data_IF_715781814254
#
_entry.id   IF_715781814254
#
_cell.length_a   1.000
_cell.length_b   1.000
_cell.length_c   1.000
_cell.angle_alpha   90.00
_cell.angle_beta   90.00
_cell.angle_gamma   90.00
#
_symmetry.space_group_name_H-M   'P 1'
#
loop_
_entity.id
_entity.type
_entity.pdbx_description
1 polymer ?
#
# COMPACT_ATOMS: atom_id res chain seq x y z
N UNK A 1 -31.77 1.74 4.09
CA UNK A 1 -31.34 2.66 4.07
C UNK A 1 -29.90 2.80 2.62
N UNK A 2 -30.42 3.35 1.59
CA UNK A 2 -29.71 3.72 0.23
C UNK A 2 -28.15 3.79 0.79
N UNK A 3 -27.36 3.12 0.53
CA UNK A 3 -26.19 3.83 0.72
C UNK A 3 -25.50 3.58 -0.48
N UNK A 4 -25.20 5.22 -1.35
CA UNK A 4 -25.00 5.89 -2.41
C UNK A 4 -24.07 4.82 -2.90
N UNK A 5 -23.80 3.91 -3.77
CA UNK A 5 -22.88 3.64 -4.87
C UNK A 5 -22.08 4.78 -6.01
N UNK A 6 -21.08 4.54 -5.80
CA UNK A 6 -20.29 5.84 -6.93
C UNK A 6 -19.83 5.07 -7.68
N UNK A 7 -19.22 3.99 -7.97
CA UNK A 7 -18.82 3.59 -8.72
C UNK A 7 -19.30 1.98 -9.23
N UNK A 8 -20.31 1.55 -10.16
CA UNK A 8 -20.61 0.23 -10.01
C UNK A 8 -20.49 -0.08 -12.01
N UNK A 9 -20.02 -2.13 -11.85
CA UNK A 9 -20.05 -2.73 -12.97
C UNK A 9 -20.75 -3.66 -12.86
N UNK A 10 -21.63 -4.20 -13.89
CA UNK A 10 -21.99 -5.69 -14.35
C UNK A 10 -20.69 -6.70 -14.55
N UNK A 11 -20.98 -8.02 -13.95
CA UNK A 11 -20.02 -9.12 -14.44
C UNK A 11 -20.60 -10.17 -13.64
N UNK A 12 -19.93 -11.36 -13.87
CA UNK A 12 -20.36 -12.25 -13.09
C UNK A 12 -19.15 -12.70 -11.89
N UNK A 13 -20.13 -13.25 -10.91
CA UNK A 13 -20.25 -13.86 -9.70
C UNK A 13 -20.11 -15.02 -9.15
N UNK A 14 -18.84 -15.95 -8.98
CA UNK A 14 -18.70 -16.93 -8.16
C UNK A 14 -18.37 -17.52 -7.31
N UNK A 15 -19.71 -17.91 -6.95
CA UNK A 15 -19.21 -18.14 -4.80
C UNK A 15 -18.45 -19.12 -4.27
N UNK A 16 -17.60 -19.81 -5.47
CA UNK A 16 -16.57 -20.64 -5.32
C UNK A 16 -17.08 -22.72 -5.52
N UNK A 17 -18.77 -22.63 -6.28
CA UNK A 17 -18.81 -23.68 -7.15
C UNK A 17 -17.95 -23.86 -8.33
N UNK A 18 -17.58 -22.53 -8.90
CA UNK A 18 -17.42 -22.54 -10.47
C UNK A 18 -18.16 -22.59 -11.24
N UNK A 19 -19.41 -21.98 -10.98
CA UNK A 19 -20.82 -21.26 -11.74
C UNK A 19 -20.93 -19.49 -11.83
N UNK A 20 -20.36 -19.18 -12.48
CA UNK A 20 -20.55 -17.78 -12.22
C UNK A 20 -22.15 -17.29 -12.67
N UNK A 21 -22.54 -16.45 -11.73
CA UNK A 21 -24.15 -16.07 -12.24
C UNK A 21 -23.79 -14.60 -12.28
N UNK A 22 -24.80 -14.03 -13.17
CA UNK A 22 -24.56 -12.73 -13.41
C UNK A 22 -25.03 -11.91 -12.24
N UNK A 23 -24.04 -10.64 -11.53
CA UNK A 23 -24.42 -9.97 -10.71
C UNK A 23 -23.63 -8.43 -11.10
N UNK A 24 -23.70 -7.74 -10.02
CA UNK A 24 -23.54 -6.29 -10.33
C UNK A 24 -22.56 -5.90 -9.27
N UNK A 25 -21.31 -5.27 -9.35
CA UNK A 25 -20.49 -5.17 -8.17
C UNK A 25 -20.26 -3.29 -7.74
N UNK A 26 -21.01 -3.00 -6.70
CA UNK A 26 -21.37 -1.51 -6.25
C UNK A 26 -20.08 -1.52 -5.05
N UNK A 27 -19.50 -0.28 -5.49
CA UNK A 27 -18.66 -0.27 -4.64
C UNK A 27 -19.11 1.40 -3.95
N UNK A 28 -19.02 1.63 -2.61
CA UNK A 28 -19.54 2.39 -1.73
C UNK A 28 -18.33 2.58 -0.79
N UNK A 29 -18.72 3.41 0.43
CA UNK A 29 -17.99 3.69 1.48
C UNK A 29 -17.85 2.36 2.52
N UNK A 30 -18.90 1.72 2.47
CA UNK A 30 -18.99 0.61 3.13
C UNK A 30 -17.94 -0.67 2.44
N UNK A 31 -17.90 -0.26 1.27
CA UNK A 31 -17.26 -1.79 0.38
C UNK A 31 -17.66 -1.70 -0.81
N UNK A 32 -17.13 -2.65 -1.37
CA UNK A 32 -17.98 -3.44 -2.66
C UNK A 32 -18.93 -4.40 -2.09
N UNK A 33 -20.38 -3.96 -2.64
CA UNK A 33 -21.28 -5.18 -2.54
C UNK A 33 -21.28 -6.00 -3.45
N UNK A 34 -21.70 -7.07 -3.96
CA UNK A 34 -21.88 -7.86 -5.10
C UNK A 34 -23.44 -7.90 -4.86
N UNK A 35 -24.42 -7.80 -6.02
CA UNK A 35 -25.64 -7.30 -6.04
C UNK A 35 -26.16 -8.52 -7.13
N UNK A 36 -26.88 -9.26 -6.88
CA UNK A 36 -27.62 -10.19 -8.03
C UNK A 36 -28.59 -9.82 -8.79
N UNK A 37 -29.13 -10.25 -9.75
CA UNK A 37 -29.79 -9.62 -10.88
C UNK A 37 -31.43 -9.47 -10.51
N UNK A 38 -31.71 -9.91 -8.94
CA UNK A 38 -32.89 -9.54 -8.69
C UNK A 38 -33.01 -8.52 -7.81
N UNK A 39 -31.91 -7.87 -7.52
CA UNK A 39 -31.13 -6.69 -6.53
C UNK A 39 -30.90 -7.32 -5.24
N UNK A 40 -30.99 -8.27 -4.85
CA UNK A 40 -30.70 -8.86 -3.70
C UNK A 40 -29.23 -8.55 -3.39
N UNK A 41 -28.71 -8.59 -2.15
CA UNK A 41 -27.09 -8.43 -1.74
C UNK A 41 -26.75 -9.66 -1.68
N UNK A 42 -26.02 -10.41 -2.75
CA UNK A 42 -25.27 -11.73 -2.27
C UNK A 42 -23.57 -11.38 -1.12
N UNK A 43 -23.77 -10.52 -1.29
CA UNK A 43 -21.83 -10.19 -0.49
C UNK A 43 -21.41 -8.72 -0.58
N UNK A 44 -20.88 -8.78 0.83
CA UNK A 44 -20.12 -7.23 1.33
C UNK A 44 -18.90 -7.21 1.45
N UNK A 45 -18.06 -6.81 0.46
CA UNK A 45 -16.73 -6.98 1.06
C UNK A 45 -16.32 -5.72 0.97
N UNK A 46 -15.44 -5.74 2.58
CA UNK A 46 -14.72 -4.49 2.90
C UNK A 46 -13.53 -4.29 2.59
N UNK A 47 -13.16 -2.72 2.52
CA UNK A 47 -12.49 -2.07 0.67
C UNK A 47 -10.87 -3.04 1.23
N UNK A 48 -10.54 -3.04 2.96
CA UNK A 48 -9.20 -3.21 3.26
C UNK A 48 -9.31 -5.10 2.96
N UNK A 49 -10.08 -5.64 2.51
CA UNK A 49 -9.98 -7.05 2.36
C UNK A 49 -10.21 -7.41 0.83
N UNK A 50 -9.84 -6.62 -0.03
CA UNK A 50 -10.28 -6.97 -1.27
C UNK A 50 -8.98 -6.83 -2.28
N UNK A 51 -9.20 -7.82 -2.98
CA UNK A 51 -7.66 -8.61 -3.46
C UNK A 51 -8.40 -7.91 -5.16
N UNK A 52 -7.32 -7.94 -5.51
CA UNK A 52 -7.56 -7.81 -7.40
C UNK A 52 -6.72 -8.36 -8.14
N UNK A 53 -6.89 -8.68 -9.40
CA UNK A 53 -6.23 -9.56 -10.26
C UNK A 53 -6.88 -9.50 -11.65
N UNK A 54 -5.84 -9.27 -12.61
CA UNK A 54 -6.16 -9.87 -13.59
C UNK A 54 -5.93 -10.83 -14.40
N UNK A 55 -7.25 -11.64 -15.13
CA UNK A 55 -7.13 -12.84 -15.51
C UNK A 55 -7.40 -12.86 -17.09
N UNK A 56 -7.44 -14.26 -17.72
CA UNK A 56 -7.48 -14.30 -19.25
C UNK A 56 -9.26 -13.73 -19.07
N UNK A 57 -10.02 -14.35 -18.31
CA UNK A 57 -11.22 -14.00 -18.61
C UNK A 57 -11.86 -12.40 -17.82
N UNK A 58 -11.27 -11.60 -17.63
CA UNK A 58 -11.18 -10.41 -17.15
C UNK A 58 -10.86 -10.16 -15.76
N UNK A 59 -10.92 -8.92 -15.58
CA UNK A 59 -10.57 -8.33 -14.03
C UNK A 59 -11.44 -9.00 -12.92
N UNK A 60 -10.54 -9.72 -11.85
CA UNK A 60 -11.12 -10.29 -10.71
C UNK A 60 -10.78 -9.54 -9.97
N UNK A 61 -12.20 -9.85 -8.71
CA UNK A 61 -12.09 -9.57 -7.64
C UNK A 61 -12.36 -10.44 -6.34
N UNK A 62 -12.08 -10.45 -5.59
CA UNK A 62 -11.97 -11.53 -4.43
C UNK A 62 -11.77 -10.72 -3.01
N UNK A 63 -12.21 -11.36 -1.69
CA UNK A 63 -11.88 -10.82 -0.41
C UNK A 63 -11.23 -12.06 0.18
N UNK A 64 -10.42 -11.73 0.91
CA UNK A 64 -9.37 -12.26 1.60
C UNK A 64 -10.04 -13.57 2.28
N UNK A 65 -11.12 -12.96 3.06
CA UNK A 65 -11.45 -13.74 4.20
C UNK A 65 -12.95 -14.33 3.76
N UNK A 66 -13.39 -13.99 2.84
CA UNK A 66 -14.95 -14.28 2.30
C UNK A 66 -14.63 -14.86 0.97
N UNK A 67 -15.76 -15.86 0.88
CA UNK A 67 -15.35 -16.93 -0.43
C UNK A 67 -15.98 -15.97 -1.76
N UNK A 68 -15.81 -16.51 -3.11
CA UNK A 68 -16.81 -15.76 -4.36
C UNK A 68 -15.33 -14.91 -4.61
N UNK A 69 -15.67 -14.74 -6.07
CA UNK A 69 -14.65 -14.20 -7.07
C UNK A 69 -15.87 -13.62 -8.01
N UNK A 70 -15.82 -12.33 -8.08
CA UNK A 70 -16.95 -11.39 -8.98
C UNK A 70 -15.77 -11.25 -10.32
N UNK A 71 -16.09 -11.07 -11.53
CA UNK A 71 -14.92 -10.89 -12.95
C UNK A 71 -16.02 -10.25 -13.60
N UNK A 72 -15.34 -9.08 -14.42
CA UNK A 72 -16.46 -7.94 -15.32
C UNK A 72 -15.14 -7.91 -16.33
N UNK A 73 -15.48 -7.71 -17.16
CA UNK A 73 -14.39 -7.14 -18.40
C UNK A 73 -14.41 -5.49 -17.94
N UNK A 74 -13.04 -5.75 -18.35
CA UNK A 74 -12.01 -4.16 -17.86
C UNK A 74 -12.39 -3.19 -18.70
N UNK A 75 -12.70 -3.49 -19.99
CA UNK A 75 -13.20 -2.54 -21.15
C UNK A 75 -14.28 -1.52 -21.03
N UNK A 76 -15.02 -2.91 -20.19
CA UNK A 76 -16.87 -1.97 -19.80
C UNK A 76 -16.70 -1.15 -18.21
N UNK A 77 -15.58 -2.17 -17.72
CA UNK A 77 -15.65 -1.81 -15.60
C UNK A 77 -14.65 -0.13 -15.84
N UNK A 78 -14.48 0.21 -16.29
CA UNK A 78 -13.05 1.04 -16.02
C UNK A 78 -13.49 2.10 -15.14
N UNK A 79 -14.98 2.60 -14.74
CA UNK A 79 -15.09 3.34 -13.72
C UNK A 79 -14.79 2.95 -11.81
N UNK A 80 -15.26 1.90 -12.10
CA UNK A 80 -14.98 0.86 -10.93
C UNK A 80 -13.79 0.37 -10.84
N UNK A 81 -12.34 0.03 -11.75
CA UNK A 81 -11.24 0.12 -11.93
C UNK A 81 -10.97 1.53 -11.36
N UNK A 82 -10.92 2.37 -12.02
CA UNK A 82 -10.26 3.74 -11.74
C UNK A 82 -10.71 3.93 -9.80
N UNK A 83 -12.56 3.91 -9.44
CA UNK A 83 -12.82 4.12 -7.98
C UNK A 83 -11.58 3.09 -7.32
N UNK A 84 -11.76 1.57 -7.47
CA UNK A 84 -10.40 1.20 -6.72
C UNK A 84 -9.25 1.29 -6.35
N UNK A 85 -8.30 1.99 -7.48
CA UNK A 85 -7.13 2.04 -7.73
C UNK A 85 -6.85 3.25 -6.72
N UNK A 86 -7.57 3.62 -6.33
CA UNK A 86 -7.36 5.12 -4.74
C UNK A 86 -7.65 3.90 -3.51
N UNK A 87 -8.01 2.74 -3.44
CA UNK A 87 -8.58 2.02 -2.31
C UNK A 87 -7.26 1.04 -2.08
N UNK A 88 -5.99 1.09 -1.16
CA UNK A 88 -5.36 -0.37 -1.04
C UNK A 88 -5.03 -1.43 -1.58
N UNK A 89 -4.49 -2.48 -1.74
CA UNK A 89 -4.94 -3.55 -1.87
C UNK A 89 -4.22 -5.13 -0.74
N UNK A 90 -5.46 -5.42 -0.10
CA UNK A 90 -5.19 -6.28 0.22
C UNK A 90 -4.06 -7.59 0.02
N UNK A 91 -3.66 -7.78 -1.12
CA UNK A 91 -2.79 -8.67 -1.80
C UNK A 91 -1.78 -7.92 -2.41
N UNK A 92 -1.91 -6.48 -2.65
CA UNK A 92 -0.06 -6.21 -2.66
C UNK A 92 0.59 -5.93 -1.87
N UNK A 93 1.94 -6.47 -2.08
CA UNK A 93 3.11 -6.57 -1.23
C UNK A 93 3.20 -5.27 -0.25
N UNK A 94 2.56 -5.05 1.04
CA UNK A 94 2.87 -4.30 1.79
C UNK A 94 4.72 -3.81 2.09
N UNK A 95 4.88 -3.32 1.71
CA UNK A 95 6.52 -2.70 1.99
C UNK A 95 6.36 -2.76 3.51
N UNK A 96 7.12 -3.79 4.00
CA UNK A 96 7.20 -4.10 5.26
C UNK A 96 7.90 -2.31 5.98
N UNK A 97 7.35 -1.63 6.41
CA UNK A 97 7.56 -0.28 7.07
C UNK A 97 9.39 -0.85 7.61
N UNK A 98 9.05 -2.03 8.43
CA UNK A 98 10.34 -2.59 9.27
C UNK A 98 11.56 -2.04 8.42
N UNK A 99 11.48 -2.71 6.85
CA UNK A 99 12.38 -1.83 6.30
C UNK A 99 13.34 -0.73 6.30
N UNK A 100 11.71 -0.09 5.85
CA UNK A 100 12.10 1.63 6.12
C UNK A 100 12.80 2.02 7.74
N UNK A 101 12.18 1.62 8.30
CA UNK A 101 12.32 2.13 10.09
C UNK A 101 13.83 1.76 9.93
N UNK A 102 14.61 0.28 9.69
CA UNK A 102 16.02 0.36 9.98
C UNK A 102 16.36 0.72 8.74
N UNK A 103 16.29 0.70 7.88
CA UNK A 103 17.07 1.88 6.73
C UNK A 103 17.52 3.36 7.61
N UNK A 104 16.44 4.14 8.01
CA UNK A 104 16.51 5.13 8.13
C UNK A 104 17.53 5.35 9.77
N UNK A 105 17.60 4.18 10.33
CA UNK A 105 18.43 4.01 11.85
C UNK A 105 19.78 3.79 11.51
N UNK A 106 19.90 3.07 10.36
CA UNK A 106 21.25 2.73 9.88
C UNK A 106 21.92 4.40 9.49
N UNK A 107 21.38 4.67 8.52
CA UNK A 107 21.83 6.48 8.21
C UNK A 107 21.54 7.17 9.39
N UNK A 108 21.11 7.37 10.09
CA UNK A 108 21.15 8.35 11.62
C UNK A 108 22.43 7.69 12.24
N UNK A 109 22.62 6.00 12.52
CA UNK A 109 23.80 5.26 13.21
C UNK A 109 25.22 6.39 12.43
N UNK A 110 25.26 6.46 11.04
CA UNK A 110 26.44 5.96 10.09
C UNK A 110 26.59 7.81 10.08
N UNK A 111 25.67 8.46 10.25
CA UNK A 111 25.80 10.19 10.55
C UNK A 111 26.27 10.39 11.51
N UNK A 112 26.09 10.25 12.48
CA UNK A 112 26.58 10.06 14.10
C UNK A 112 27.32 9.65 14.29
N UNK A 113 28.20 8.99 13.60
CA UNK A 113 29.34 8.45 14.13
C UNK A 113 30.66 9.35 13.15
N UNK A 114 30.05 9.74 11.90
CA UNK A 114 30.87 10.92 10.88
C UNK A 114 30.96 11.75 11.42
N UNK A 115 29.70 12.18 12.43
CA UNK A 115 30.13 13.93 13.04
C UNK A 115 30.30 13.98 14.40
N UNK A 116 30.75 12.76 15.39
CA UNK A 116 31.53 12.36 16.23
C UNK A 116 32.93 12.29 15.73
N UNK A 117 33.64 11.41 15.15
CA UNK A 117 34.92 11.26 14.01
C UNK A 117 35.47 12.78 13.61
N UNK A 118 34.41 13.21 12.93
CA UNK A 118 34.88 14.76 12.24
C UNK A 118 34.83 15.58 13.89
N UNK A 119 34.43 15.41 15.07
CA UNK A 119 34.07 16.25 16.00
C UNK A 119 35.45 15.54 16.93
N UNK A 120 35.73 14.61 16.86
CA UNK A 120 37.07 14.50 17.85
C UNK A 120 38.41 14.58 16.84
N UNK A 121 38.41 14.97 15.36
CA UNK A 121 39.12 15.46 14.71
C UNK A 121 39.17 16.35 14.93
N UNK A 122 38.60 17.39 14.85
CA UNK A 122 38.48 18.95 15.05
C UNK A 122 39.31 19.04 16.18
N UNK A 123 38.60 18.70 17.22
CA UNK A 123 39.52 19.12 18.89
C UNK A 123 41.44 18.08 18.68
N UNK A 124 41.44 17.24 18.03
CA UNK A 124 42.71 16.69 18.11
C UNK A 124 43.45 18.06 17.05
N UNK A 125 43.15 18.57 16.06
CA UNK A 125 43.93 19.43 15.24
C UNK A 125 43.89 20.85 16.46
N UNK A 126 42.72 21.17 16.84
CA UNK A 126 42.93 22.13 17.86
C UNK A 126 44.61 22.34 18.97
N UNK A 127 44.31 20.83 19.34
CA UNK A 127 45.45 20.65 20.84
C UNK A 127 46.88 20.54 20.08
N UNK A 128 46.57 20.17 18.88
CA UNK A 128 48.22 20.25 18.03
C UNK A 128 48.55 21.15 17.41
N UNK A 129 47.94 22.61 16.82
CA UNK A 129 48.18 23.85 16.88
C UNK A 129 48.52 24.47 18.26
N UNK A 130 47.65 24.49 19.19
CA UNK A 130 48.24 25.13 20.59
C UNK A 130 49.28 24.70 20.73
N UNK A 131 49.62 23.13 21.11
CA UNK A 131 51.05 23.07 21.13
C UNK A 131 52.45 23.18 20.29
N UNK A 132 51.93 23.71 18.92
CA UNK A 132 52.72 24.08 18.13
C UNK A 132 53.28 25.79 18.22
N UNK A 133 52.32 26.38 19.03
CA UNK A 133 52.33 27.93 19.29
C UNK A 133 53.13 28.73 20.48
N UNK A 134 53.80 27.38 20.80
CA UNK A 134 54.15 27.78 22.09
C UNK A 134 56.03 27.81 22.39
N UNK A 135 56.72 27.38 21.04
CA UNK A 135 58.17 27.97 20.86
C UNK A 135 58.42 28.92 19.81
N UNK A 136 58.78 29.92 20.26
CA UNK A 136 59.36 31.31 20.26
C UNK A 136 58.22 32.21 20.54
N UNK A 137 58.61 33.16 21.48
CA UNK A 137 59.86 34.28 21.38
C UNK A 137 59.89 34.65 22.91
N UNK A 138 61.10 33.64 23.77
CA UNK A 138 62.06 34.91 24.91
C UNK A 138 63.27 35.09 24.13
N UNK A 139 63.23 36.23 24.24
CA UNK A 139 64.01 37.29 23.71
C UNK A 139 64.39 39.29 23.19
#
# INVERSE_FOLDING_TARGET
MTTTAWATTDGTFDDGDGHGRPARAELSRQGLAIVAADGERIALWKSAELIRTMGPDGFRIGARRQAGIFVFDPDTGGDLIRALAVIPDAGAPMMPRTLAGTMVTIVMMALAALFALAWGFFWLIGWLFEAGSGLGTAG
#
